data_IF_251240991066
#
_entry.id   IF_251240991066
#
_cell.length_a   1.000
_cell.length_b   1.000
_cell.length_c   1.000
_cell.angle_alpha   90.00
_cell.angle_beta   90.00
_cell.angle_gamma   90.00
#
_symmetry.space_group_name_H-M   'P 1'
#
loop_
_entity.id
_entity.type
_entity.pdbx_description
1 polymer ?
#
# COMPACT_ATOMS: atom_id res chain seq x y z
N UNK A 1 21.12 -5.66 2.61
CA UNK A 1 20.49 -4.26 1.47
C UNK A 1 19.06 -4.86 0.50
N UNK A 2 18.10 -5.40 1.37
CA UNK A 2 17.57 -6.46 -0.11
C UNK A 2 16.23 -6.34 0.84
N UNK A 3 15.43 -5.49 1.34
CA UNK A 3 14.75 -5.45 2.10
C UNK A 3 13.61 -4.06 2.35
N UNK A 4 13.87 -3.01 1.44
CA UNK A 4 13.06 -1.92 1.35
C UNK A 4 12.21 -1.76 -0.25
N UNK A 5 12.00 -3.15 -0.75
CA UNK A 5 10.97 -3.36 -1.98
C UNK A 5 10.50 -4.94 -1.34
N UNK A 6 9.61 -5.12 -0.74
CA UNK A 6 8.62 -6.20 -1.10
C UNK A 6 7.92 -6.39 -1.88
N UNK A 7 8.96 -6.72 -2.81
CA UNK A 7 8.12 -7.58 -3.91
C UNK A 7 6.92 -8.72 -3.73
N UNK A 8 5.80 -8.10 -2.91
CA UNK A 8 4.90 -9.40 -2.99
C UNK A 8 4.33 -9.45 -4.38
N UNK A 9 4.65 -10.53 -5.15
CA UNK A 9 4.16 -10.61 -6.17
C UNK A 9 2.80 -11.60 -6.34
N UNK A 10 1.75 -11.03 -5.88
CA UNK A 10 0.61 -12.14 -6.43
C UNK A 10 0.10 -11.63 -8.00
N UNK A 11 0.28 -12.65 -8.84
CA UNK A 11 0.36 -12.74 -9.80
C UNK A 11 -0.60 -14.11 -10.25
N UNK A 12 -2.39 -12.93 -10.82
CA UNK A 12 -3.09 -13.25 -11.20
C UNK A 12 -3.17 -12.59 -12.88
N UNK A 13 -2.64 -13.30 -13.67
CA UNK A 13 -2.55 -13.35 -15.19
C UNK A 13 -2.56 -12.06 -15.65
N UNK A 14 -1.41 -11.90 -15.58
CA UNK A 14 -0.76 -10.46 -17.07
C UNK A 14 0.07 -10.31 -17.02
N UNK A 15 0.84 -10.44 -18.50
CA UNK A 15 2.52 -9.93 -18.51
C UNK A 15 3.12 -8.06 -18.36
N UNK A 16 1.89 -8.18 -17.29
CA UNK A 16 1.80 -5.81 -17.26
C UNK A 16 2.99 -5.83 -15.87
N UNK A 17 3.91 -4.67 -16.08
CA UNK A 17 4.66 -3.86 -15.45
C UNK A 17 3.80 -2.79 -14.29
N UNK A 18 2.71 -3.01 -14.69
CA UNK A 18 1.57 -2.01 -14.22
C UNK A 18 1.77 -2.23 -11.95
N UNK A 19 1.73 -3.74 -11.57
CA UNK A 19 1.79 -3.90 -10.20
C UNK A 19 2.66 -3.31 -9.74
N UNK A 20 4.23 -3.83 -10.66
CA UNK A 20 5.42 -3.15 -10.15
C UNK A 20 5.72 -1.40 -10.42
N UNK A 21 5.31 -0.70 -11.42
CA UNK A 21 5.17 0.71 -11.23
C UNK A 21 3.83 1.08 -10.13
N UNK A 22 3.19 1.22 -10.22
CA UNK A 22 2.09 1.03 -8.80
C UNK A 22 3.32 0.46 -7.77
N UNK A 23 3.87 0.03 -7.52
CA UNK A 23 4.83 -0.15 -6.25
C UNK A 23 5.66 0.74 -6.08
N UNK A 24 6.60 1.28 -7.35
CA UNK A 24 7.33 2.20 -7.55
C UNK A 24 6.74 3.56 -7.22
N UNK A 25 5.80 4.04 -7.35
CA UNK A 25 4.92 5.23 -7.38
C UNK A 25 4.84 5.09 -5.49
N UNK A 26 4.13 4.02 -4.90
CA UNK A 26 4.21 3.81 -3.58
C UNK A 26 5.44 3.89 -3.45
N UNK A 27 6.33 3.24 -3.63
CA UNK A 27 7.53 3.84 -2.58
C UNK A 27 8.06 5.57 -2.66
N UNK A 28 7.86 6.05 -4.09
CA UNK A 28 8.10 7.23 -3.92
C UNK A 28 7.10 8.00 -2.18
N UNK A 29 5.79 7.55 -2.66
CA UNK A 29 4.81 8.10 -1.38
C UNK A 29 5.36 7.82 0.22
N UNK A 30 6.38 6.64 0.16
CA UNK A 30 6.49 6.46 1.17
C UNK A 30 7.94 7.11 1.88
N UNK A 31 8.52 8.25 1.24
CA UNK A 31 9.49 8.36 1.17
C UNK A 31 10.56 7.97 1.26
N UNK A 32 10.57 6.53 0.42
CA UNK A 32 11.99 5.46 0.38
C UNK A 32 12.22 6.18 -1.46
N UNK A 33 13.87 6.43 -1.18
CA UNK A 33 14.62 6.69 -1.97
C UNK A 33 14.78 8.22 -2.62
N UNK A 34 14.90 8.53 -3.49
CA UNK A 34 14.78 9.81 -4.09
C UNK A 34 13.53 10.46 -4.07
N UNK A 35 13.77 11.82 -2.92
CA UNK A 35 12.94 12.83 -2.77
C UNK A 35 12.58 13.90 -4.15
N UNK A 36 11.61 13.23 -4.56
CA UNK A 36 10.95 13.75 -6.24
C UNK A 36 9.77 15.13 -5.56
N UNK A 37 9.54 14.87 -4.46
CA UNK A 37 7.71 15.51 -3.97
C UNK A 37 7.92 16.09 -2.33
N UNK A 38 7.33 17.52 -2.21
CA UNK A 38 7.62 17.93 -0.97
C UNK A 38 7.14 17.10 -0.08
N UNK A 39 7.85 16.88 1.49
CA UNK A 39 7.22 16.23 2.42
C UNK A 39 5.39 16.43 2.69
N UNK A 40 4.95 17.89 2.84
CA UNK A 40 3.79 18.30 2.97
C UNK A 40 2.85 17.61 1.96
N UNK A 41 2.90 17.57 0.47
CA UNK A 41 2.28 17.43 -0.39
C UNK A 41 2.07 15.84 -0.18
N UNK A 42 3.36 14.80 0.13
CA UNK A 42 3.26 13.47 0.18
C UNK A 42 2.29 13.07 1.56
N UNK A 43 2.09 14.08 2.57
CA UNK A 43 1.15 13.91 3.71
C UNK A 43 -0.11 14.32 3.03
N UNK A 44 -0.34 14.94 2.41
CA UNK A 44 -1.73 15.37 1.85
C UNK A 44 -2.52 13.84 1.26
N UNK A 45 -1.41 13.72 -0.01
CA UNK A 45 -1.49 12.72 -0.74
C UNK A 45 -1.82 11.10 -0.15
N UNK A 46 -1.34 10.98 0.72
CA UNK A 46 -1.63 9.99 1.80
C UNK A 46 -2.61 10.19 2.60
N UNK A 47 -3.04 11.41 3.07
CA UNK A 47 -4.21 11.38 3.75
C UNK A 47 -5.38 10.99 3.18
N UNK A 48 -5.39 11.77 1.48
CA UNK A 48 -6.61 11.19 0.69
C UNK A 48 -6.85 10.05 0.31
N UNK A 49 -5.30 9.29 0.00
CA UNK A 49 -5.14 7.54 -0.25
C UNK A 49 -5.62 6.93 1.20
N UNK A 50 -5.89 7.55 2.74
CA UNK A 50 -6.43 6.82 3.66
C UNK A 50 -7.84 6.90 3.52
N UNK A 51 -8.29 8.76 3.75
CA UNK A 51 -9.53 8.45 3.42
C UNK A 51 -10.55 7.92 2.35
N UNK A 52 -9.87 8.32 1.40
CA UNK A 52 -11.27 8.06 0.35
C UNK A 52 -10.32 7.34 -1.31
N UNK A 53 -9.08 6.70 -0.99
CA UNK A 53 -8.49 5.99 -1.71
C UNK A 53 -9.53 4.85 -2.36
N UNK A 54 -10.39 4.58 -1.99
CA UNK A 54 -11.21 3.01 -2.13
C UNK A 54 -12.41 3.05 -2.28
N UNK A 55 -12.99 4.31 -3.14
CA UNK A 55 -14.32 4.57 -3.57
C UNK A 55 -15.27 4.34 -1.70
N UNK A 56 -16.50 3.84 -1.74
CA UNK A 56 -16.75 3.45 -0.71
C UNK A 56 -16.86 2.30 -0.38
N UNK A 57 -15.90 1.92 0.08
CA UNK A 57 -15.07 1.14 0.52
C UNK A 57 -13.93 1.60 1.41
N UNK A 58 -13.40 3.01 1.17
CA UNK A 58 -12.59 3.56 2.16
C UNK A 58 -12.44 3.80 3.74
N UNK A 59 -13.41 4.03 4.04
CA UNK A 59 -13.64 4.09 5.99
C UNK A 59 -13.49 2.87 6.56
N UNK A 60 -14.40 1.92 5.35
CA UNK A 60 -14.32 0.18 6.53
C UNK A 60 -12.90 -0.20 5.96
N UNK A 61 -12.07 -0.51 4.96
CA UNK A 61 -10.78 -0.56 4.90
C UNK A 61 -9.77 0.06 5.83
N UNK A 62 -9.86 1.61 5.70
CA UNK A 62 -9.51 2.21 7.04
C UNK A 62 -8.91 1.87 8.17
N UNK A 63 -10.19 1.42 8.97
CA UNK A 63 -10.66 0.63 10.07
C UNK A 63 -10.09 -0.82 10.19
N UNK A 64 -10.16 -1.50 9.59
CA UNK A 64 -9.48 -2.65 9.07
C UNK A 64 -8.02 -3.34 8.80
N UNK A 65 -7.27 -2.40 8.10
CA UNK A 65 -5.78 -2.27 7.71
C UNK A 65 -5.01 -1.20 7.79
N UNK A 66 -5.31 -0.15 8.69
CA UNK A 66 -4.92 1.06 8.64
C UNK A 66 -3.54 1.57 7.37
N UNK A 67 -3.56 0.96 6.31
CA UNK A 67 -2.97 1.41 5.04
C UNK A 67 -3.33 2.13 4.21
N UNK A 68 -2.72 3.62 4.24
CA UNK A 68 -3.34 4.34 3.03
C UNK A 68 -3.27 3.58 1.83
N UNK A 69 -4.17 3.75 0.72
CA UNK A 69 -4.49 2.79 -0.74
C UNK A 69 -5.73 3.56 -1.54
N UNK A 70 -4.91 3.33 -2.77
CA UNK A 70 -6.00 3.90 -3.63
C UNK A 70 -5.95 2.54 -5.05
N UNK A 71 -7.75 2.46 -5.18
CA UNK A 71 -7.85 1.84 -6.65
C UNK A 71 -8.08 2.23 -7.76
N UNK A 72 -7.69 1.15 -8.41
CA UNK A 72 -8.45 1.78 -9.65
C UNK A 72 -9.48 0.74 -10.58
N UNK A 73 -10.52 1.23 -10.70
CA UNK A 73 -11.31 0.39 -11.65
C UNK A 73 -10.74 -0.80 -12.42
N UNK A 74 -9.52 -0.87 -12.95
CA UNK A 74 -8.89 -1.34 -14.20
C UNK A 74 -8.46 -3.08 -13.15
N UNK A 75 -8.36 -2.94 -11.55
CA UNK A 75 -8.28 -3.80 -10.47
C UNK A 75 -6.91 -3.79 -10.04
N UNK A 76 -5.95 -2.40 -10.44
CA UNK A 76 -4.53 -2.29 -9.84
C UNK A 76 -4.74 -1.12 -8.47
N UNK A 77 -4.57 -1.74 -7.26
CA UNK A 77 -4.49 -0.82 -6.42
C UNK A 77 -2.76 -0.59 -5.89
N UNK A 78 -2.75 0.65 -5.17
CA UNK A 78 -1.05 1.06 -4.96
C UNK A 78 -1.79 1.04 -3.64
N UNK A 79 -0.85 0.98 -2.44
CA UNK A 79 -1.06 1.02 -0.77
C UNK A 79 0.41 1.40 -0.21
N UNK A 80 0.43 2.42 0.41
CA UNK A 80 1.89 3.00 1.02
C UNK A 80 1.74 2.62 3.03
N UNK A 81 2.77 2.13 3.03
CA UNK A 81 3.22 1.99 4.23
C UNK A 81 4.52 3.05 5.01
N UNK A 82 3.97 4.61 4.93
CA UNK A 82 4.89 5.99 5.56
C UNK A 82 6.22 5.20 6.15
N UNK A 83 7.27 5.71 5.33
CA UNK A 83 8.56 5.23 5.57
C UNK A 83 9.27 3.92 5.91
N UNK A 84 8.07 2.76 4.94
CA UNK A 84 8.89 1.66 5.10
C UNK A 84 8.28 1.05 3.38
N UNK A 85 7.18 1.08 3.10
CA UNK A 85 6.79 0.11 1.60
C UNK A 85 6.32 0.82 1.09
N UNK A 86 6.09 0.54 -0.66
CA UNK A 86 5.19 0.74 -1.51
C UNK A 86 4.53 -0.65 -1.76
N UNK A 87 3.28 -0.47 -2.06
CA UNK A 87 3.02 -1.93 -2.61
C UNK A 87 2.25 -1.61 -3.84
N UNK A 88 2.45 -2.19 -4.68
CA UNK A 88 1.18 -2.41 -5.96
C UNK A 88 0.97 -3.90 -5.91
N UNK A 89 -0.57 -3.71 -6.30
CA UNK A 89 -1.39 -5.27 -6.66
C UNK A 89 -1.99 -5.29 -7.89
N UNK A 90 -2.34 -6.49 -8.47
CA UNK A 90 -3.98 -6.22 -9.63
C UNK A 90 -4.41 -7.52 -9.64
N UNK A 91 -5.34 -7.24 -9.77
CA UNK A 91 -6.65 -8.54 -9.80
C UNK A 91 -7.83 -7.92 -10.76
N UNK A 92 -7.95 -8.78 -11.44
CA UNK A 92 -9.51 -8.75 -12.13
C UNK A 92 -10.36 -8.53 -11.72
N UNK A 93 -10.69 -9.52 -10.59
CA UNK A 93 -12.17 -9.95 -9.86
C UNK A 93 -12.20 -8.83 -8.70
N UNK A 94 -13.37 -7.95 -9.13
CA UNK A 94 -13.75 -6.43 -8.50
C UNK A 94 -14.76 -6.84 -7.56
N UNK A 95 -14.93 -6.41 -6.27
CA UNK A 95 -15.94 -5.78 -5.57
C UNK A 95 -16.67 -4.88 -6.29
N UNK A 96 -18.54 -4.88 -5.79
CA UNK A 96 -19.60 -4.07 -6.17
C UNK A 96 -18.84 -2.48 -6.35
N UNK A 97 -18.11 -2.68 -5.48
CA UNK A 97 -17.68 -1.11 -5.41
C UNK A 97 -16.10 -0.71 -6.18
N UNK A 98 -15.56 -2.14 -7.08
CA UNK A 98 -15.00 -1.80 -8.29
C UNK A 98 -13.48 -2.06 -7.63
N UNK A 99 -13.02 -2.32 -6.59
CA UNK A 99 -12.13 -2.82 -6.11
C UNK A 99 -11.31 -4.13 -6.18
N UNK A 100 -10.34 -4.19 -6.80
CA UNK A 100 -9.86 -5.93 -6.53
C UNK A 100 -10.06 -6.44 -5.23
N UNK A 101 -10.83 -7.54 -5.25
CA UNK A 101 -11.19 -8.14 -3.79
C UNK A 101 -9.94 -9.00 -3.33
N UNK A 102 -9.01 -9.38 -4.41
CA UNK A 102 -7.73 -10.40 -3.95
C UNK A 102 -6.36 -9.52 -3.66
N UNK A 103 -6.82 -7.95 -4.08
CA UNK A 103 -5.81 -6.77 -3.73
C UNK A 103 -5.87 -6.51 -2.39
N UNK A 104 -7.10 -6.32 -2.17
CA UNK A 104 -7.59 -5.81 -0.58
C UNK A 104 -7.31 -6.31 0.32
N UNK A 105 -7.52 -7.98 -0.18
CA UNK A 105 -7.80 -8.64 1.32
C UNK A 105 -6.18 -9.37 1.51
N UNK A 106 -5.47 -9.45 0.50
CA UNK A 106 -3.96 -9.28 0.71
C UNK A 106 -3.49 -8.14 1.66
N UNK A 107 -3.54 -6.91 1.39
CA UNK A 107 -3.12 -6.12 2.11
C UNK A 107 -3.44 -6.12 3.86
N UNK A 108 -5.22 -6.35 3.91
CA UNK A 108 -5.29 -6.60 5.13
C UNK A 108 -4.73 -7.76 6.06
N UNK A 109 -4.02 -8.71 5.57
CA UNK A 109 -3.09 -9.83 5.90
C UNK A 109 -1.91 -9.17 6.08
N UNK A 110 -1.46 -8.78 5.45
CA UNK A 110 -0.34 -8.08 5.71
C UNK A 110 -0.03 -6.87 6.65
N UNK A 111 -1.04 -6.16 6.84
CA UNK A 111 -1.08 -5.06 7.70
C UNK A 111 -1.28 -5.85 9.30
N UNK A 112 -2.23 -6.76 9.34
CA UNK A 112 -2.30 -7.65 10.57
C UNK A 112 -0.71 -8.58 10.66
N UNK A 113 -0.33 -9.04 9.94
CA UNK A 113 0.62 -9.88 10.27
C UNK A 113 1.90 -8.98 10.70
N UNK A 114 2.44 -7.75 9.61
CA UNK A 114 3.34 -6.83 10.18
C UNK A 114 3.06 -5.71 10.97
N UNK A 115 1.39 -5.43 11.64
CA UNK A 115 1.45 -5.00 12.41
C UNK A 115 1.25 -3.40 11.69
N UNK A 116 1.06 -3.34 10.48
CA UNK A 116 1.16 -2.42 10.02
C UNK A 116 -0.08 -0.70 10.04
N UNK A 117 -0.99 -1.01 10.76
CA UNK A 117 -2.17 -0.25 11.62
C UNK A 117 -1.32 1.33 12.02
N UNK A 118 -1.70 1.90 11.27
CA UNK A 118 -1.13 3.61 11.54
C UNK A 118 -1.23 3.85 12.65
N UNK A 119 -2.59 3.31 13.74
CA UNK A 119 -3.50 3.51 14.84
C UNK A 119 -2.87 2.42 15.86
N UNK A 120 -2.06 1.32 15.39
CA UNK A 120 -1.69 -0.04 15.96
C UNK A 120 -1.20 0.43 16.87
N UNK A 121 -0.15 -0.81 17.99
CA UNK A 121 0.77 -0.49 19.04
C UNK A 121 1.94 -0.53 18.40
N UNK A 122 2.47 0.88 18.93
CA UNK A 122 3.61 1.61 18.39
C UNK A 122 4.71 0.51 18.66
N UNK A 123 4.77 -0.55 19.31
CA UNK A 123 6.18 -1.52 19.93
C UNK A 123 6.66 -2.99 18.77
N UNK A 124 5.61 -3.07 17.95
CA UNK A 124 5.88 -3.92 17.13
C UNK A 124 6.32 -3.04 15.57
N UNK A 125 6.29 -1.54 14.99
CA UNK A 125 6.65 -1.45 14.35
C UNK A 125 8.10 -1.14 13.75
N UNK A 126 9.29 -1.18 14.97
CA UNK A 126 10.27 -1.04 15.54
C UNK A 126 11.58 -2.71 14.89
N UNK A 127 10.56 -2.83 15.87
CA UNK A 127 11.95 -4.84 15.67
C UNK A 127 11.80 -5.27 14.18
N UNK A 128 11.05 -4.58 13.63
CA UNK A 128 11.46 -5.69 11.96
C UNK A 128 12.47 -4.39 11.09
N UNK A 129 12.80 -3.62 12.05
CA UNK A 129 13.53 -2.49 11.26
C UNK A 129 15.34 -3.10 11.47
N UNK A 130 15.70 -4.24 10.73
CA UNK A 130 16.70 -4.76 10.27
C UNK A 130 18.02 -3.55 10.32
N UNK A 131 19.29 -3.28 10.87
CA UNK A 131 19.52 -2.05 10.69
C UNK A 131 19.98 -1.34 9.90
N UNK A 132 19.94 0.12 9.82
CA UNK A 132 20.25 0.67 8.76
C UNK A 132 21.93 0.80 8.52
N UNK A 133 22.31 0.47 7.41
CA UNK A 133 23.50 0.85 6.67
C UNK A 133 23.32 1.42 5.56
#
# INVERSE_FOLDING_TARGET
MMCRLLWIFIHVSAPSRLPADLARFGLLLARQGEQLVSPLHVTTVLSLMFTCGLYNGSGAFATRSGVAAKSGVGGGIVAVVPGQFGIGTFGPALDRNGNSIGGLRLLEILSAEFGWHIFGPRGEQTRQQGPSA
#
